data_IF_669049313419
#
_entry.id   IF_669049313419
#
_cell.length_a   1.000
_cell.length_b   1.000
_cell.length_c   1.000
_cell.angle_alpha   90.00
_cell.angle_beta   90.00
_cell.angle_gamma   90.00
#
_symmetry.space_group_name_H-M   'P 1'
#
loop_
_entity.id
_entity.type
_entity.pdbx_description
1 polymer ?
#
# COMPACT_ATOMS: atom_id res chain seq x y z
N UNK A 1 1.74 -53.00 -78.02
CA UNK A 1 2.65 -52.34 -78.11
C UNK A 1 2.65 -50.99 -77.09
N UNK A 2 3.11 -50.32 -75.72
CA UNK A 2 2.92 -49.66 -75.07
C UNK A 2 3.60 -50.44 -73.68
N UNK A 3 5.10 -49.80 -73.32
CA UNK A 3 5.24 -50.43 -71.83
C UNK A 3 4.98 -49.69 -71.02
N UNK A 4 4.70 -50.00 -69.75
CA UNK A 4 3.99 -49.34 -68.77
C UNK A 4 5.60 -49.62 -67.96
N UNK A 5 5.85 -48.47 -67.52
CA UNK A 5 7.65 -48.42 -66.63
C UNK A 5 6.71 -47.71 -65.28
N UNK A 6 7.07 -49.08 -64.30
CA UNK A 6 6.73 -49.00 -62.58
C UNK A 6 7.56 -47.88 -62.03
N UNK A 7 7.07 -47.15 -61.74
CA UNK A 7 7.80 -46.28 -60.59
C UNK A 7 7.70 -46.41 -58.98
N UNK A 8 8.69 -46.90 -58.45
CA UNK A 8 8.66 -47.39 -57.49
C UNK A 8 9.02 -46.05 -56.39
N UNK A 9 7.92 -45.89 -55.81
CA UNK A 9 8.11 -44.90 -54.56
C UNK A 9 8.74 -44.92 -53.13
N UNK A 10 10.04 -44.56 -53.27
CA UNK A 10 10.89 -45.20 -51.75
C UNK A 10 10.76 -43.77 -51.02
N UNK A 11 9.79 -44.24 -49.97
CA UNK A 11 9.11 -43.29 -48.83
C UNK A 11 10.68 -43.20 -47.85
N UNK A 12 11.04 -42.16 -47.66
CA UNK A 12 11.90 -41.81 -46.19
C UNK A 12 11.36 -41.36 -45.41
N UNK A 13 11.02 -42.26 -44.53
CA UNK A 13 10.50 -41.69 -43.06
C UNK A 13 11.91 -41.09 -42.12
N UNK A 14 11.41 -39.61 -42.44
CA UNK A 14 12.17 -38.85 -41.38
C UNK A 14 11.62 -38.70 -40.52
N UNK A 15 12.45 -39.31 -39.25
CA UNK A 15 11.68 -39.42 -37.83
C UNK A 15 12.05 -38.28 -37.25
N UNK A 16 11.36 -37.77 -37.10
CA UNK A 16 11.24 -36.22 -36.06
C UNK A 16 11.53 -36.76 -34.71
N UNK A 17 12.43 -36.42 -34.27
CA UNK A 17 13.24 -36.86 -32.88
C UNK A 17 12.85 -35.18 -31.90
N UNK A 18 11.80 -35.37 -31.53
CA UNK A 18 10.82 -34.51 -30.66
C UNK A 18 12.06 -34.31 -29.55
N UNK A 19 13.09 -33.28 -29.79
CA UNK A 19 13.72 -32.81 -28.09
C UNK A 19 12.60 -32.18 -27.29
N UNK A 20 11.89 -32.95 -26.26
CA UNK A 20 11.10 -32.39 -25.17
C UNK A 20 11.98 -31.55 -24.27
N UNK A 21 12.60 -30.26 -24.01
CA UNK A 21 13.09 -29.32 -23.30
C UNK A 21 11.81 -29.62 -22.13
N UNK A 22 12.09 -30.57 -21.55
CA UNK A 22 11.63 -30.11 -20.12
C UNK A 22 12.25 -28.75 -19.40
N UNK A 23 11.42 -28.07 -19.66
CA UNK A 23 11.53 -26.89 -18.56
C UNK A 23 11.69 -27.13 -17.02
N UNK A 24 12.73 -26.73 -16.16
CA UNK A 24 12.86 -26.61 -14.83
C UNK A 24 11.66 -26.26 -14.66
N UNK A 25 10.76 -27.02 -14.14
CA UNK A 25 9.52 -26.46 -12.86
C UNK A 25 9.89 -25.61 -11.79
N UNK A 26 9.51 -24.60 -11.52
CA UNK A 26 9.07 -23.66 -10.26
C UNK A 26 10.53 -23.05 -9.41
N UNK A 27 11.34 -22.37 -10.22
CA UNK A 27 11.42 -21.51 -9.33
C UNK A 27 10.56 -21.36 -8.28
N UNK A 28 10.21 -21.26 -7.46
CA UNK A 28 9.47 -21.03 -6.24
C UNK A 28 9.33 -19.36 -5.91
N UNK A 29 8.81 -18.56 -6.26
CA UNK A 29 9.16 -16.79 -5.67
C UNK A 29 9.71 -17.75 -4.45
N UNK A 30 10.97 -16.49 -4.11
CA UNK A 30 11.03 -16.44 -2.79
C UNK A 30 9.84 -16.17 -1.50
N UNK A 31 9.30 -17.32 -0.77
CA UNK A 31 8.47 -17.60 -0.03
C UNK A 31 8.97 -16.57 0.80
N UNK A 32 8.22 -15.23 1.29
CA UNK A 32 8.37 -14.23 2.07
C UNK A 32 8.33 -14.82 3.63
N UNK A 33 10.01 -14.87 4.66
CA UNK A 33 9.96 -15.11 5.46
C UNK A 33 8.82 -15.52 6.56
N UNK A 34 8.20 -16.24 6.91
CA UNK A 34 6.86 -16.49 7.16
C UNK A 34 6.33 -15.60 8.15
N UNK A 35 6.23 -14.25 8.10
CA UNK A 35 5.58 -13.44 9.55
C UNK A 35 4.05 -14.74 9.91
N UNK A 36 4.83 -14.91 11.30
CA UNK A 36 3.43 -15.48 12.02
C UNK A 36 2.14 -14.69 11.27
N UNK A 37 0.93 -15.57 11.13
CA UNK A 37 -0.20 -14.50 10.67
C UNK A 37 -1.04 -14.23 12.06
N UNK A 38 -0.75 -14.24 13.20
CA UNK A 38 -1.28 -14.31 14.44
C UNK A 38 -0.27 -12.59 14.46
N UNK A 39 0.75 -12.56 14.52
CA UNK A 39 1.79 -11.56 14.42
C UNK A 39 1.34 -10.15 13.26
N UNK A 40 0.80 -10.97 11.92
CA UNK A 40 0.71 -10.40 10.97
C UNK A 40 -0.74 -9.35 11.32
N UNK A 41 -1.72 -10.23 12.14
CA UNK A 41 -3.26 -9.66 12.36
C UNK A 41 -2.91 -8.76 13.87
N UNK A 42 -2.19 -8.75 14.59
CA UNK A 42 -2.15 -7.95 15.83
C UNK A 42 -1.20 -6.73 15.52
N UNK A 43 -0.31 -6.55 14.74
CA UNK A 43 0.51 -5.57 13.83
C UNK A 43 -0.74 -4.88 12.87
N UNK A 44 -1.64 -5.11 12.61
CA UNK A 44 -2.47 -4.58 11.45
C UNK A 44 -3.75 -4.25 12.54
N UNK A 45 -3.78 -4.58 13.61
CA UNK A 45 -4.51 -4.17 14.30
C UNK A 45 -4.08 -2.87 15.28
N UNK A 46 -2.39 -3.28 15.77
CA UNK A 46 -1.84 -1.82 16.45
C UNK A 46 -2.27 -1.08 15.19
N UNK A 47 -1.75 -0.66 14.30
CA UNK A 47 -1.70 -0.07 13.47
C UNK A 47 -3.46 0.69 12.99
N UNK A 48 -4.03 0.17 13.21
CA UNK A 48 -5.79 0.49 13.16
C UNK A 48 -5.92 1.62 14.08
N UNK A 49 -5.57 1.21 15.56
CA UNK A 49 -5.77 1.63 16.35
C UNK A 49 -5.26 3.56 16.36
N UNK A 50 -3.89 3.64 15.99
CA UNK A 50 -2.89 4.54 15.80
C UNK A 50 -3.78 5.33 14.62
N UNK A 51 -4.90 4.91 13.26
CA UNK A 51 -5.66 5.37 12.95
C UNK A 51 -6.82 5.76 13.80
N UNK A 52 -7.31 4.99 14.52
CA UNK A 52 -8.82 5.60 15.13
C UNK A 52 -8.01 6.87 16.25
N UNK A 53 -6.86 7.10 16.99
CA UNK A 53 -6.19 7.69 17.56
C UNK A 53 -5.94 9.15 16.65
N UNK A 54 -5.62 9.24 15.46
CA UNK A 54 -5.26 10.37 14.65
C UNK A 54 -7.07 10.76 14.25
N UNK A 55 -8.29 10.10 13.71
CA UNK A 55 -9.48 10.29 13.36
C UNK A 55 -10.02 10.72 14.52
N UNK A 56 -9.80 10.52 16.10
CA UNK A 56 -10.27 11.03 17.12
C UNK A 56 -10.02 12.48 16.85
N UNK A 57 -8.40 12.40 16.72
CA UNK A 57 -7.68 13.81 17.23
C UNK A 57 -7.88 14.90 16.11
N UNK A 58 -8.29 14.66 15.11
CA UNK A 58 -8.91 15.31 14.22
C UNK A 58 -10.57 15.88 14.34
N UNK A 59 -11.22 14.81 14.43
CA UNK A 59 -12.53 15.65 15.11
C UNK A 59 -12.33 16.28 16.23
N UNK A 60 -12.08 16.01 16.92
CA UNK A 60 -11.85 16.56 18.49
C UNK A 60 -10.78 18.06 18.44
N UNK A 61 -10.55 18.27 17.27
CA UNK A 61 -9.96 19.56 16.55
C UNK A 61 -8.20 19.25 17.33
N UNK A 62 -7.91 18.35 17.73
CA UNK A 62 -6.41 17.76 18.75
C UNK A 62 -5.58 17.96 17.79
N UNK A 63 -4.59 18.76 16.89
CA UNK A 63 -3.66 18.29 15.48
C UNK A 63 -2.83 17.98 16.49
N UNK A 64 -2.07 17.79 17.98
CA UNK A 64 -1.00 17.02 18.69
C UNK A 64 -0.94 15.78 18.44
N UNK A 65 -2.56 15.23 18.66
CA UNK A 65 -3.38 14.21 18.82
C UNK A 65 -3.29 13.28 17.21
N UNK A 66 -3.62 13.91 16.24
CA UNK A 66 -3.28 13.87 15.04
C UNK A 66 -2.07 13.71 14.59
N UNK A 67 -1.42 14.59 15.03
CA UNK A 67 0.58 14.09 14.50
C UNK A 67 0.83 13.34 15.36
N UNK A 68 0.47 12.93 16.46
CA UNK A 68 1.07 11.20 16.89
C UNK A 68 1.36 10.36 16.39
N UNK A 69 0.89 10.30 15.18
CA UNK A 69 0.85 8.83 14.43
C UNK A 69 2.30 8.44 13.49
N UNK A 70 2.75 10.44 13.19
CA UNK A 70 4.04 10.62 12.61
C UNK A 70 5.17 10.49 13.42
N UNK A 71 5.97 9.69 12.97
CA UNK A 71 7.41 9.88 13.38
C UNK A 71 8.09 11.11 13.13
N UNK A 72 9.08 11.77 14.10
CA UNK A 72 10.00 13.55 13.72
C UNK A 72 10.13 13.26 12.77
N UNK A 73 11.05 12.38 12.08
CA UNK A 73 11.58 12.44 10.94
C UNK A 73 10.87 11.63 9.48
N UNK A 74 9.15 11.83 9.74
CA UNK A 74 8.09 11.56 8.27
C UNK A 74 8.15 12.60 7.35
N UNK A 75 7.62 11.59 6.06
CA UNK A 75 7.20 12.81 5.53
C UNK A 75 6.07 12.55 5.01
N UNK A 76 5.57 14.03 4.24
CA UNK A 76 4.35 13.66 3.51
C UNK A 76 4.59 14.27 2.12
N UNK A 77 4.15 13.32 1.34
CA UNK A 77 3.72 13.84 -0.21
C UNK A 77 1.97 14.48 -0.07
N UNK A 78 2.25 15.44 -1.04
CA UNK A 78 0.67 16.51 -1.40
C UNK A 78 0.76 16.92 -3.08
N UNK A 79 -0.48 17.29 -3.14
CA UNK A 79 -0.28 18.06 -4.45
C UNK A 79 0.83 19.31 -4.62
N UNK A 80 1.29 19.85 -3.31
CA UNK A 80 1.98 20.93 -3.47
C UNK A 80 3.54 20.47 -3.50
N UNK A 81 3.66 19.36 -2.57
CA UNK A 81 5.38 18.60 -2.96
C UNK A 81 5.46 17.52 -1.82
N UNK A 82 6.54 17.65 -1.66
CA UNK A 82 7.48 16.51 -0.65
C UNK A 82 7.37 17.56 0.89
N UNK A 83 7.11 17.01 2.05
CA UNK A 83 7.03 17.76 3.28
C UNK A 83 7.87 16.97 3.89
N UNK A 84 9.00 17.17 4.87
CA UNK A 84 9.84 16.53 5.51
C UNK A 84 9.70 17.04 6.93
N UNK A 85 9.62 16.44 8.27
CA UNK A 85 9.56 16.13 9.55
C UNK A 85 8.03 16.50 10.02
N UNK A 86 7.77 15.96 11.30
CA UNK A 86 6.47 16.08 11.48
C UNK A 86 5.88 17.45 11.93
N UNK A 87 6.91 18.41 12.05
CA UNK A 87 6.68 19.74 12.62
C UNK A 87 6.16 20.44 11.30
N UNK A 88 6.75 20.10 10.30
CA UNK A 88 6.41 21.10 9.12
C UNK A 88 5.33 20.56 8.41
N UNK A 89 4.95 19.33 8.67
CA UNK A 89 3.69 18.50 8.51
C UNK A 89 2.58 19.09 9.21
N UNK A 90 2.71 19.14 10.78
CA UNK A 90 1.80 20.32 11.60
C UNK A 90 1.71 21.29 10.84
N UNK A 91 2.62 22.28 10.57
CA UNK A 91 2.62 23.66 10.08
C UNK A 91 1.70 24.18 8.66
N UNK A 92 1.58 22.76 7.68
CA UNK A 92 0.83 22.49 6.59
C UNK A 92 -0.29 22.24 6.92
N UNK A 93 -0.46 20.94 8.00
CA UNK A 93 -1.85 20.86 8.49
C UNK A 93 -2.53 22.28 9.13
N UNK A 94 -1.96 23.02 10.32
CA UNK A 94 -2.03 24.60 10.24
C UNK A 94 -2.79 25.41 9.27
N UNK A 95 -1.91 25.63 8.12
CA UNK A 95 -2.37 26.65 7.00
C UNK A 95 -3.55 26.41 5.73
N UNK A 96 -3.82 24.75 6.24
CA UNK A 96 -4.34 23.99 5.33
C UNK A 96 -6.07 23.95 6.20
N UNK A 97 -6.02 22.51 7.05
CA UNK A 97 -7.33 22.29 7.44
C UNK A 97 -7.64 23.16 8.88
N UNK A 98 -6.58 23.53 9.83
CA UNK A 98 -6.60 24.59 11.21
C UNK A 98 -6.30 26.04 11.02
N UNK A 99 -6.86 26.55 9.77
CA UNK A 99 -6.62 27.62 9.31
C UNK A 99 -7.45 28.56 10.41
N UNK A 100 -8.15 28.44 10.92
CA UNK A 100 -9.77 28.82 11.86
C UNK A 100 -9.61 28.52 13.64
N UNK A 101 -8.55 27.39 13.45
CA UNK A 101 -8.14 26.72 14.94
C UNK A 101 -8.33 25.29 15.12
N UNK A 102 -9.48 24.95 14.13
CA UNK A 102 -10.03 23.75 14.30
C UNK A 102 -10.16 23.48 12.30
N UNK A 103 -10.40 22.12 12.18
CA UNK A 103 -10.68 21.71 10.69
C UNK A 103 -12.56 21.85 10.87
N UNK A 104 -13.01 22.50 9.61
CA UNK A 104 -14.25 22.31 9.26
C UNK A 104 -14.84 21.24 8.94
N UNK A 105 -13.97 19.77 8.63
CA UNK A 105 -14.30 18.69 8.44
C UNK A 105 -14.42 17.87 9.47
N UNK A 106 -15.05 16.66 9.48
CA UNK A 106 -15.22 15.20 9.71
C UNK A 106 -14.03 14.26 9.39
N UNK A 107 -13.23 13.95 9.71
CA UNK A 107 -12.50 12.47 8.85
C UNK A 107 -12.86 11.40 9.21
N UNK A 108 -13.06 10.27 8.36
CA UNK A 108 -12.75 9.12 8.85
C UNK A 108 -12.23 8.42 7.71
N UNK A 109 -11.58 6.90 7.95
CA UNK A 109 -11.12 6.21 6.62
C UNK A 109 -12.12 5.31 5.96
N UNK A 110 -11.98 4.68 4.73
CA UNK A 110 -12.77 3.78 4.51
C UNK A 110 -11.85 2.93 3.77
N UNK A 111 -12.45 1.60 3.01
CA UNK A 111 -11.11 0.65 2.60
C UNK A 111 -9.95 0.46 3.13
N UNK A 112 -9.59 0.68 4.31
CA UNK A 112 -8.36 0.57 5.03
C UNK A 112 -8.06 -0.71 5.56
N UNK A 113 -6.76 -0.79 4.03
CA UNK A 113 -6.29 -2.37 3.95
C UNK A 113 -4.57 -1.98 4.52
N UNK A 114 -4.12 -2.95 5.35
CA UNK A 114 -3.10 -3.46 6.45
C UNK A 114 -2.13 -4.43 5.90
N UNK A 115 -1.44 -4.35 5.27
CA UNK A 115 -0.05 -5.17 4.26
C UNK A 115 1.58 -5.05 5.03
N UNK A 116 1.49 -6.10 5.49
CA UNK A 116 3.23 -6.31 6.28
C UNK A 116 4.24 -6.03 4.68
N UNK A 117 5.11 -5.55 5.27
CA UNK A 117 6.33 -5.13 4.21
C UNK A 117 7.72 -5.91 4.86
N UNK A 118 7.47 -6.76 5.92
CA UNK A 118 8.68 -7.43 6.64
C UNK A 118 7.85 -7.35 8.66
N UNK A 119 9.16 -7.66 9.11
CA UNK A 119 8.64 -7.89 10.61
C UNK A 119 8.53 -6.39 11.14
N UNK A 120 9.17 -4.99 10.66
CA UNK A 120 9.68 -3.48 11.10
C UNK A 120 8.67 -3.02 10.03
N UNK A 121 8.24 -3.37 9.31
CA UNK A 121 7.35 -2.07 8.28
C UNK A 121 5.74 -2.98 7.73
N UNK A 122 5.20 -1.77 7.40
CA UNK A 122 3.69 -2.25 6.95
C UNK A 122 3.16 -1.00 6.03
N UNK A 123 2.33 -1.21 5.01
CA UNK A 123 2.18 -0.52 3.99
C UNK A 123 0.58 -0.20 4.63
N UNK A 124 -0.04 0.97 4.95
CA UNK A 124 -1.43 0.87 4.98
C UNK A 124 -2.22 1.54 3.51
N UNK A 125 -3.28 1.06 2.76
CA UNK A 125 -3.82 2.20 1.93
C UNK A 125 -5.58 2.08 2.50
N UNK A 126 -6.41 3.04 1.65
CA UNK A 126 -7.18 3.21 2.38
C UNK A 126 -7.46 4.64 1.42
N UNK A 127 -9.18 5.20 1.35
CA UNK A 127 -9.63 6.58 1.31
C UNK A 127 -9.90 7.30 2.53
N UNK A 128 -9.19 8.44 2.57
CA UNK A 128 -9.85 9.37 3.23
C UNK A 128 -11.43 9.82 3.03
N UNK A 129 -12.06 10.60 3.58
CA UNK A 129 -12.97 11.33 3.45
C UNK A 129 -13.45 12.29 4.61
N UNK A 130 -14.04 13.32 4.15
CA UNK A 130 -13.88 14.31 4.50
C UNK A 130 -15.00 14.81 4.59
N UNK A 131 -16.06 15.24 5.79
CA UNK A 131 -17.73 15.84 5.40
C UNK A 131 -18.27 16.64 6.36
N UNK A 132 -18.71 17.68 5.56
CA UNK A 132 -19.40 18.53 6.84
C UNK A 132 -20.88 18.61 6.00
N UNK A 133 -21.70 19.54 7.10
CA UNK A 133 -22.92 19.53 6.95
C UNK A 133 -23.40 20.44 5.73
N UNK A 134 -24.25 20.20 4.99
CA UNK A 134 -24.70 21.09 3.37
C UNK A 134 -23.47 20.57 2.33
N UNK A 135 -22.40 20.23 2.23
CA UNK A 135 -21.60 20.00 1.29
C UNK A 135 -21.54 18.79 0.76
N UNK A 136 -20.94 18.10 -0.44
CA UNK A 136 -20.82 17.66 -0.49
C UNK A 136 -19.46 16.56 0.15
N UNK A 137 -18.70 15.56 0.57
CA UNK A 137 -18.22 14.76 1.16
C UNK A 137 -16.67 15.10 -0.48
N UNK A 138 -15.60 15.26 0.69
CA UNK A 138 -14.24 14.90 -0.55
C UNK A 138 -13.58 13.92 0.17
N UNK A 139 -13.16 13.64 -1.27
CA UNK A 139 -12.71 12.46 -0.62
C UNK A 139 -11.06 11.91 -1.71
N UNK A 140 -10.37 11.67 -1.21
CA UNK A 140 -9.10 10.67 -1.91
C UNK A 140 -8.64 9.47 -1.64
N UNK A 141 -7.63 9.39 -2.03
CA UNK A 141 -6.92 7.84 -1.55
C UNK A 141 -5.42 8.20 -0.94
N UNK A 142 -4.94 7.48 -0.19
CA UNK A 142 -3.97 7.77 0.58
C UNK A 142 -2.47 5.73 0.67
N UNK A 143 -1.69 6.23 0.43
CA UNK A 143 -0.85 5.16 0.96
C UNK A 143 0.20 5.17 2.28
N UNK A 144 0.53 4.50 3.04
CA UNK A 144 1.12 5.21 3.78
C UNK A 144 1.71 4.21 4.17
N UNK A 145 3.53 4.70 4.57
CA UNK A 145 4.10 3.61 5.64
C UNK A 145 4.48 3.81 6.93
N UNK A 146 4.73 2.48 7.37
CA UNK A 146 4.66 2.25 8.94
C UNK A 146 5.81 2.18 9.26
N UNK A 147 6.67 2.40 10.34
CA UNK A 147 7.42 1.61 10.70
C UNK A 147 7.30 1.03 12.31
N UNK A 148 7.83 -0.44 13.42
CA UNK A 148 7.94 -0.20 14.47
C UNK A 148 9.06 0.29 15.09
N UNK A 149 8.51 1.13 16.19
CA UNK A 149 9.22 2.19 16.96
C UNK A 149 8.82 1.10 18.71
N UNK A 150 9.89 2.23 19.54
CA UNK A 150 9.80 1.86 20.90
C UNK A 150 8.36 1.99 21.30
N UNK A 151 7.94 3.34 20.66
CA UNK A 151 6.29 3.83 21.50
C UNK A 151 4.96 2.89 20.41
N UNK A 152 5.48 1.53 19.90
CA UNK A 152 4.13 1.03 18.95
C UNK A 152 4.73 1.44 17.14
N UNK A 153 3.70 1.36 16.75
CA UNK A 153 3.49 1.59 15.21
C UNK A 153 4.22 3.07 14.65
N UNK A 154 4.63 3.52 13.96
CA UNK A 154 4.62 4.88 13.40
C UNK A 154 4.73 5.53 12.22
N UNK A 155 4.19 5.88 11.40
CA UNK A 155 3.57 6.29 10.17
C UNK A 155 5.12 7.16 10.21
N UNK A 156 5.92 6.91 8.75
CA UNK A 156 7.36 7.28 8.12
C UNK A 156 6.97 8.02 6.97
N UNK A 157 6.07 7.81 6.20
CA UNK A 157 5.73 8.63 4.78
C UNK A 157 4.45 8.32 4.82
N UNK A 158 3.67 9.42 4.43
CA UNK A 158 2.06 9.74 3.89
C UNK A 158 2.03 10.41 2.16
N UNK A 159 1.46 9.17 1.39
CA UNK A 159 1.16 10.14 0.44
C UNK A 159 -0.11 10.56 0.05
N UNK A 160 -1.09 11.50 -0.11
CA UNK A 160 -2.51 11.40 -0.09
C UNK A 160 -2.82 11.88 -1.20
N UNK A 161 -3.87 11.77 -2.14
CA UNK A 161 -4.07 12.72 -3.11
C UNK A 161 -5.34 12.74 -3.40
#
# INVERSE_FOLDING_TARGET
MKSLRSWTMLLIALGVVACSRQMPSGRSAPRAVGADPQMVAADAEAIRAVFDVTTDGWNRSELSAYLSAYTESATAMGSTGLVRGRNAIGDQMRAGYWRTGRPLQTLRYDHLEIRPLGPNYALATGQYVLSAMGRPNRTGWFTTIWARTPQGWRMVHDHSS
#
